data_IF_615380281197
#
_entry.id   IF_615380281197
#
_cell.length_a   1.000
_cell.length_b   1.000
_cell.length_c   1.000
_cell.angle_alpha   90.00
_cell.angle_beta   90.00
_cell.angle_gamma   90.00
#
_symmetry.space_group_name_H-M   'P 1'
#
loop_
_entity.id
_entity.type
_entity.pdbx_description
1 polymer ?
#
# COMPACT_ATOMS: atom_id res chain seq x y z
N UNK A 1 6.46 16.83 -1.13
CA UNK A 1 5.50 17.20 -0.60
C UNK A 1 4.71 15.68 -0.05
N UNK A 2 4.54 15.52 1.06
CA UNK A 2 4.36 14.44 1.58
C UNK A 2 2.74 13.82 1.53
N UNK A 3 2.47 12.80 1.72
CA UNK A 3 1.48 12.29 1.70
C UNK A 3 0.34 11.69 2.88
N UNK A 4 -0.36 12.01 3.03
CA UNK A 4 -1.55 11.39 4.60
C UNK A 4 -2.60 10.64 4.11
N UNK A 5 -2.53 9.48 4.60
CA UNK A 5 -3.47 8.47 4.65
C UNK A 5 -4.20 8.29 5.71
N UNK A 6 -5.42 8.55 5.97
CA UNK A 6 -6.24 8.29 7.08
C UNK A 6 -7.84 7.14 7.00
N UNK A 7 -7.21 6.31 7.97
CA UNK A 7 -9.05 5.22 7.42
C UNK A 7 -9.96 5.94 8.37
N UNK A 8 -11.22 5.40 7.73
CA UNK A 8 -12.36 5.78 8.04
C UNK A 8 -12.66 4.45 8.33
N UNK A 9 -15.03 4.93 8.83
CA UNK A 9 -15.56 4.24 8.82
C UNK A 9 -16.05 3.58 7.80
N UNK A 10 -16.35 2.54 7.62
CA UNK A 10 -17.21 1.78 6.28
C UNK A 10 -16.30 1.23 5.50
N UNK A 11 -14.88 1.14 5.74
CA UNK A 11 -13.53 0.83 4.45
C UNK A 11 -13.74 1.86 3.37
N UNK A 12 -13.19 2.90 4.48
CA UNK A 12 -12.86 4.02 3.50
C UNK A 12 -11.50 4.64 3.95
N UNK A 13 -10.70 5.50 2.83
CA UNK A 13 -9.44 6.06 3.23
C UNK A 13 -9.48 6.98 2.35
N UNK A 14 -9.19 8.13 3.50
CA UNK A 14 -8.95 9.61 2.94
C UNK A 14 -7.65 10.09 2.65
N UNK A 15 -6.89 10.31 1.51
CA UNK A 15 -6.11 10.60 0.81
C UNK A 15 -5.69 12.00 0.64
N UNK A 16 -4.52 12.43 1.54
CA UNK A 16 -4.16 14.39 1.22
C UNK A 16 -2.60 14.31 0.90
N UNK A 17 -2.60 15.09 0.24
CA UNK A 17 -0.83 15.31 -0.58
C UNK A 17 -1.57 16.31 -1.54
N UNK A 18 -0.50 16.01 -2.77
CA UNK A 18 -0.67 17.11 -4.06
C UNK A 18 -2.08 16.16 -4.90
N UNK A 19 -2.71 15.72 -3.99
CA UNK A 19 -4.86 15.51 -4.86
C UNK A 19 -5.47 14.68 -3.02
N UNK A 20 -5.86 15.50 -3.47
CA UNK A 20 -6.75 15.16 -2.00
C UNK A 20 -7.98 14.11 -2.13
N UNK A 21 -8.20 12.77 -1.84
CA UNK A 21 -9.34 12.13 -2.61
C UNK A 21 -10.43 11.37 -1.52
N UNK A 22 -11.06 10.37 -1.52
CA UNK A 22 -11.24 9.31 -0.57
C UNK A 22 -11.67 8.12 -1.64
N UNK A 23 -11.14 6.92 -0.94
CA UNK A 23 -11.13 6.34 -1.96
C UNK A 23 -12.12 4.71 -0.86
N UNK A 24 -13.13 4.40 -1.90
CA UNK A 24 -13.95 3.32 -1.11
C UNK A 24 -13.30 1.88 -0.99
N UNK A 25 -12.83 1.25 -0.23
CA UNK A 25 -12.27 -0.37 -0.36
C UNK A 25 -13.36 -1.29 -0.89
N UNK A 26 -12.98 -2.15 -1.38
CA UNK A 26 -13.81 -3.54 -2.48
C UNK A 26 -13.84 -4.49 -0.74
N UNK A 27 -14.72 -5.59 -0.59
CA UNK A 27 -15.03 -5.84 0.76
C UNK A 27 -13.96 -6.86 1.08
N UNK A 28 -13.29 -7.06 -0.33
CA UNK A 28 -11.69 -8.20 -0.16
C UNK A 28 -10.91 -7.41 0.53
N UNK A 29 -10.56 -5.98 0.36
CA UNK A 29 -9.59 -4.94 1.24
C UNK A 29 -10.19 -4.94 3.04
N UNK A 30 -11.24 -5.41 2.94
CA UNK A 30 -12.00 -4.82 4.50
C UNK A 30 -11.89 -6.48 5.06
N UNK A 31 -11.80 -7.29 4.50
CA UNK A 31 -11.71 -9.02 5.02
C UNK A 31 -10.27 -9.72 4.78
N UNK A 32 -9.33 -8.87 3.92
CA UNK A 32 -8.06 -9.63 3.33
C UNK A 32 -6.98 -8.58 3.52
N UNK A 33 -7.25 -7.26 4.04
CA UNK A 33 -5.87 -6.35 3.86
C UNK A 33 -6.16 -6.07 2.77
N UNK A 34 -4.97 -4.87 2.58
CA UNK A 34 -4.47 -4.17 1.79
C UNK A 34 -3.45 -3.52 1.79
N UNK A 35 -2.51 -3.24 0.47
CA UNK A 35 -1.21 -2.46 0.71
C UNK A 35 -1.34 -0.86 -0.09
N UNK A 36 -0.40 -0.50 0.26
CA UNK A 36 0.24 1.20 -0.72
C UNK A 36 1.27 0.54 -1.11
N UNK A 37 1.92 0.58 -2.01
CA UNK A 37 3.01 0.99 -2.79
C UNK A 37 3.29 2.57 -2.91
N UNK A 38 4.14 2.75 -2.72
CA UNK A 38 4.96 4.80 -2.97
C UNK A 38 6.46 4.51 -3.98
N UNK A 39 6.67 5.75 -5.09
CA UNK A 39 7.59 5.79 -5.47
C UNK A 39 9.10 5.90 -5.00
N UNK A 40 9.15 6.05 -4.23
CA UNK A 40 10.30 6.04 -3.12
C UNK A 40 10.62 4.33 -2.60
N UNK A 41 9.72 3.41 -3.10
CA UNK A 41 9.90 2.16 -2.51
C UNK A 41 9.47 1.63 -1.17
N UNK A 42 8.31 2.42 -0.65
CA UNK A 42 8.16 2.43 0.42
C UNK A 42 7.00 1.68 0.46
N UNK A 43 6.67 0.36 1.31
CA UNK A 43 5.30 -0.67 0.98
C UNK A 43 4.32 -0.20 2.46
N UNK A 44 3.91 0.44 2.50
CA UNK A 44 2.59 0.25 3.71
C UNK A 44 1.29 -0.25 4.03
N UNK A 45 0.85 -1.23 4.48
CA UNK A 45 -0.27 -2.26 4.23
C UNK A 45 -1.09 -1.85 5.64
N UNK A 46 -2.71 -2.15 5.47
CA UNK A 46 -3.44 -1.81 6.13
C UNK A 46 -4.41 -3.21 5.99
N UNK A 47 -4.86 -3.19 7.06
CA UNK A 47 -6.36 -4.50 7.47
C UNK A 47 -6.64 -3.96 8.60
N UNK A 48 -8.37 -4.41 8.29
CA UNK A 48 -9.31 -4.32 9.31
C UNK A 48 -9.25 -5.35 10.62
N UNK A 49 -9.41 -5.00 11.59
CA UNK A 49 -9.61 -6.01 13.04
C UNK A 49 -11.01 -6.07 12.59
N UNK A 50 -11.64 -7.14 12.29
CA UNK A 50 -13.51 -7.72 12.20
C UNK A 50 -14.07 -7.18 13.72
N UNK A 51 -13.11 -7.65 14.79
CA UNK A 51 -13.75 -7.74 16.24
C UNK A 51 -13.81 -5.85 16.97
N UNK A 52 -13.26 -5.61 16.23
CA UNK A 52 -12.62 -3.61 16.75
C UNK A 52 -13.51 -2.78 15.47
N UNK A 53 -13.48 -3.29 14.50
CA UNK A 53 -14.34 -2.66 13.51
C UNK A 53 -12.49 -1.35 12.54
N UNK A 54 -11.81 -1.80 13.82
CA UNK A 54 -10.49 -0.50 13.36
C UNK A 54 -9.50 -1.27 12.11
N UNK A 55 -8.88 -0.31 11.53
CA UNK A 55 -8.30 0.04 10.56
C UNK A 55 -6.68 0.64 10.90
N UNK A 56 -5.72 -0.90 11.04
CA UNK A 56 -4.43 -0.68 11.94
C UNK A 56 -3.33 -0.69 10.27
N UNK A 57 -2.69 0.40 10.47
CA UNK A 57 -1.65 0.39 9.39
C UNK A 57 -0.04 -0.17 9.63
N UNK A 58 0.48 -1.05 9.08
CA UNK A 58 2.04 -1.39 9.71
C UNK A 58 2.93 -1.16 7.93
N UNK A 59 3.50 -0.88 8.29
CA UNK A 59 5.12 -0.88 7.33
C UNK A 59 5.26 -1.87 6.65
N UNK A 60 5.27 -2.39 5.84
CA UNK A 60 5.95 -3.36 4.84
C UNK A 60 7.24 -3.87 4.40
N UNK A 61 7.45 -2.34 4.50
CA UNK A 61 9.11 -2.14 3.85
C UNK A 61 9.49 -0.73 3.50
N UNK A 62 10.63 -0.56 4.10
CA UNK A 62 11.22 1.15 4.71
C UNK A 62 11.75 1.81 2.84
N UNK A 63 11.28 2.86 2.46
CA UNK A 63 11.56 3.38 0.98
C UNK A 63 12.31 4.36 1.79
N UNK A 64 12.74 5.51 0.91
CA UNK A 64 13.62 6.53 1.44
C UNK A 64 12.77 7.62 2.14
N UNK A 65 11.15 7.13 1.71
CA UNK A 65 10.55 8.65 2.82
C UNK A 65 10.78 8.65 4.16
N UNK A 66 10.35 8.95 5.05
CA UNK A 66 9.75 9.28 6.59
C UNK A 66 8.65 8.96 6.34
N UNK A 67 8.30 7.54 7.49
CA UNK A 67 7.12 7.15 7.48
C UNK A 67 6.53 7.29 8.93
N UNK A 68 5.01 7.61 9.28
CA UNK A 68 4.77 7.89 10.54
C UNK A 68 3.40 7.47 10.72
N UNK A 69 3.62 6.72 11.50
CA UNK A 69 1.83 6.10 11.82
C UNK A 69 1.44 6.49 13.01
N UNK A 70 0.31 6.91 12.62
CA UNK A 70 -0.29 7.60 14.51
C UNK A 70 -1.68 7.15 14.83
N UNK A 71 -1.75 6.36 16.01
CA UNK A 71 -2.65 5.60 16.66
C UNK A 71 -3.73 6.45 17.12
N UNK A 72 -3.71 7.06 16.77
CA UNK A 72 -4.68 8.53 18.05
C UNK A 72 -6.08 8.26 17.29
N UNK A 73 -7.24 8.11 17.78
CA UNK A 73 -8.65 8.16 17.77
C UNK A 73 -8.72 6.36 17.42
N UNK A 74 -9.98 6.20 16.03
CA UNK A 74 -10.85 4.84 16.22
C UNK A 74 -9.84 4.20 14.93
N UNK A 75 -9.37 4.63 13.99
CA UNK A 75 -8.22 4.14 12.95
C UNK A 75 -6.87 4.67 13.03
N UNK A 76 -6.28 3.76 12.55
CA UNK A 76 -4.93 4.40 11.77
C UNK A 76 -5.02 5.81 10.95
N UNK A 77 -4.07 6.71 11.27
CA UNK A 77 -3.42 7.47 10.14
C UNK A 77 -1.69 6.89 9.64
N UNK A 78 -1.33 7.47 8.60
CA UNK A 78 0.29 7.09 8.12
C UNK A 78 0.34 8.65 7.10
N UNK A 79 1.42 9.14 7.92
CA UNK A 79 2.42 10.31 6.89
C UNK A 79 3.52 9.81 6.73
N UNK A 80 3.73 9.85 5.01
CA UNK A 80 4.63 10.02 4.04
C UNK A 80 5.54 10.94 3.67
N UNK A 81 6.40 11.26 4.76
CA UNK A 81 7.13 12.49 4.21
C UNK A 81 8.49 12.32 2.97
N UNK A 82 8.45 12.69 1.73
CA UNK A 82 8.90 12.74 0.70
C UNK A 82 8.72 13.14 -0.19
N UNK A 83 9.16 13.19 -1.39
CA UNK A 83 9.12 13.37 -2.91
C UNK A 83 8.42 12.11 -3.27
N UNK A 84 7.22 11.88 -3.43
CA UNK A 84 5.84 10.73 -3.92
C UNK A 84 5.68 11.23 -5.08
N UNK A 85 6.05 10.30 -6.47
CA UNK A 85 5.54 10.99 -7.93
C UNK A 85 4.23 10.29 -7.64
N UNK A 86 4.05 8.69 -7.46
CA UNK A 86 2.84 7.94 -7.68
C UNK A 86 2.70 7.55 -6.15
N UNK A 87 1.28 6.96 -6.35
CA UNK A 87 1.63 5.50 -5.27
C UNK A 87 0.33 4.08 -6.10
N UNK A 88 0.22 3.40 -5.33
CA UNK A 88 -0.36 2.28 -5.94
C UNK A 88 -1.19 1.70 -5.12
N UNK A 89 -2.48 1.31 -4.58
CA UNK A 89 -3.24 0.66 -3.77
C UNK A 89 -3.63 -0.12 -4.13
N UNK A 90 -3.32 -1.68 -3.73
CA UNK A 90 -3.68 -3.07 -3.99
C UNK A 90 -4.56 -4.21 -2.58
N UNK A 91 -5.67 -4.32 -3.09
CA UNK A 91 -6.48 -4.91 -2.13
C UNK A 91 -6.28 -6.68 -2.19
N UNK A 92 -6.16 -7.46 -1.32
CA UNK A 92 -6.09 -8.87 -1.09
C UNK A 92 -5.16 -9.01 -0.57
N UNK A 93 -5.13 -10.82 0.45
CA UNK A 93 -4.54 -10.97 1.11
C UNK A 93 -2.70 -10.91 0.40
N UNK A 94 -2.84 -11.51 -0.96
CA UNK A 94 -1.40 -11.38 -1.72
C UNK A 94 -0.94 -10.41 -1.69
N UNK A 95 -1.28 -8.76 -1.67
CA UNK A 95 -0.76 -7.57 -1.45
C UNK A 95 0.41 -7.65 -0.38
N UNK A 96 -0.40 -8.25 0.85
CA UNK A 96 0.89 -8.03 2.27
C UNK A 96 1.71 -9.20 2.06
N UNK A 97 1.94 -9.91 1.53
CA UNK A 97 3.26 -11.00 1.42
C UNK A 97 4.36 -10.25 0.97
N UNK A 98 5.53 -9.71 1.04
CA UNK A 98 6.79 -9.43 0.60
C UNK A 98 6.94 -10.35 -0.02
N UNK A 99 7.31 -10.31 -1.21
CA UNK A 99 8.31 -11.40 -2.17
C UNK A 99 9.38 -11.66 -1.55
N UNK A 100 9.50 -12.29 -0.54
CA UNK A 100 10.75 -13.29 0.23
C UNK A 100 10.18 -14.65 -0.31
N UNK A 101 9.43 -14.46 -1.47
CA UNK A 101 9.80 -16.20 -1.98
C UNK A 101 11.39 -16.51 -2.49
N UNK A 102 12.10 -17.40 -1.57
CA UNK A 102 13.00 -18.01 -2.85
C UNK A 102 12.44 -18.22 -3.52
N UNK A 103 12.94 -18.47 -5.07
CA UNK A 103 12.86 -18.42 -5.75
C UNK A 103 12.85 -20.59 -6.28
N UNK A 104 11.19 -20.27 -6.00
CA UNK A 104 10.61 -21.81 -5.67
C UNK A 104 9.84 -21.16 -7.42
N UNK A 105 10.61 -22.04 -8.36
CA UNK A 105 10.31 -22.38 -9.81
C UNK A 105 8.32 -22.04 -9.76
N UNK A 106 8.14 -20.72 -10.11
CA UNK A 106 6.76 -20.23 -10.57
C UNK A 106 6.83 -20.16 -11.83
N UNK A 107 6.82 -21.80 -12.67
CA UNK A 107 6.37 -21.55 -13.74
C UNK A 107 5.68 -20.83 -14.52
N UNK A 108 4.84 -20.04 -13.73
CA UNK A 108 3.66 -19.01 -14.44
C UNK A 108 4.17 -17.68 -14.29
N UNK A 109 5.51 -17.17 -14.06
CA UNK A 109 6.48 -16.13 -14.34
C UNK A 109 6.57 -15.97 -15.65
N UNK A 110 5.30 -15.43 -16.25
CA UNK A 110 5.61 -14.68 -17.57
C UNK A 110 6.42 -14.10 -18.14
N UNK A 111 7.23 -14.99 -19.02
CA UNK A 111 8.40 -13.92 -19.48
C UNK A 111 8.34 -12.84 -20.37
N UNK A 112 9.02 -11.45 -19.38
CA UNK A 112 8.52 -10.20 -20.42
C UNK A 112 9.78 -9.93 -21.38
N UNK A 113 8.94 -10.92 -22.64
CA UNK A 113 10.37 -11.07 -24.05
C UNK A 113 9.84 -9.68 -24.75
N UNK A 114 10.94 -8.56 -23.82
CA UNK A 114 11.00 -7.52 -23.69
C UNK A 114 12.73 -7.36 -24.85
N UNK A 115 12.06 -7.84 -26.32
CA UNK A 115 13.48 -7.42 -26.87
C UNK A 115 13.90 -5.38 -27.32
N UNK A 116 14.98 -5.45 -26.55
CA UNK A 116 15.64 -4.23 -26.72
C UNK A 116 16.43 -4.18 -27.97
N UNK A 117 15.78 -3.64 -28.90
CA UNK A 117 16.35 -3.12 -30.27
C UNK A 117 17.35 -2.13 -29.81
N UNK A 118 18.56 -2.37 -29.69
CA UNK A 118 19.45 -1.41 -29.90
C UNK A 118 19.71 -0.54 -31.63
N UNK A 119 19.12 0.94 -31.49
CA UNK A 119 19.07 1.37 -32.82
C UNK A 119 20.05 1.43 -33.67
N UNK A 120 20.62 1.13 -34.34
CA UNK A 120 22.36 1.72 -35.00
C UNK A 120 22.58 2.94 -35.78
#
# INVERSE_FOLDING_TARGET
MGVQIEAMDGGKLKLTGDVETVLTLPASAVTDGFSFAFSDGTLLRGHHDIGSGRCHFELGAQGAASVRIMREGRHDSARIDGQIEWMTLACGSRTLCPIHAKPHDDGRQLVLDMDARQAA
#
